data_IF_478974460107
#
_entry.id   IF_478974460107
#
_cell.length_a   1.000
_cell.length_b   1.000
_cell.length_c   1.000
_cell.angle_alpha   90.00
_cell.angle_beta   90.00
_cell.angle_gamma   90.00
#
_symmetry.space_group_name_H-M   'P 1'
#
loop_
_entity.id
_entity.type
_entity.pdbx_description
1 polymer ?
#
# COMPACT_ATOMS: atom_id res chain seq x y z
N UNK A 1 47.07 -38.21 5.43
CA UNK A 1 45.42 -38.26 5.24
C UNK A 1 45.01 -37.11 6.70
N UNK A 2 44.92 -35.87 6.16
CA UNK A 2 43.66 -35.20 7.26
C UNK A 2 43.08 -34.39 6.41
N UNK A 3 41.66 -34.71 6.53
CA UNK A 3 40.94 -33.97 5.26
C UNK A 3 40.48 -32.76 6.15
N UNK A 4 40.88 -31.04 6.00
CA UNK A 4 39.95 -30.58 6.34
C UNK A 4 38.96 -30.10 5.21
N UNK A 5 37.84 -30.39 6.27
CA UNK A 5 36.57 -30.16 5.36
C UNK A 5 36.34 -28.68 5.69
N UNK A 6 36.46 -27.86 4.66
CA UNK A 6 36.50 -26.02 5.01
C UNK A 6 34.82 -26.22 4.93
N UNK A 7 34.39 -26.44 6.12
CA UNK A 7 32.86 -25.97 6.23
C UNK A 7 32.31 -24.40 5.91
N UNK A 8 31.15 -24.63 4.37
CA UNK A 8 30.46 -23.61 4.25
C UNK A 8 29.53 -23.10 5.00
N UNK A 9 30.29 -22.71 6.65
CA UNK A 9 29.51 -22.06 6.96
C UNK A 9 29.68 -20.34 6.94
N UNK A 10 28.46 -20.35 5.90
CA UNK A 10 27.25 -19.00 5.44
C UNK A 10 27.14 -18.34 6.40
N UNK A 11 28.17 -17.49 6.97
CA UNK A 11 27.27 -16.14 8.01
C UNK A 11 26.48 -15.74 7.48
N UNK A 12 25.52 -16.08 8.22
CA UNK A 12 24.22 -14.73 8.46
C UNK A 12 24.82 -13.18 8.28
N UNK A 13 24.80 -12.49 8.22
CA UNK A 13 25.14 -11.44 8.44
C UNK A 13 23.61 -10.86 9.08
N UNK A 14 23.34 -10.69 10.16
CA UNK A 14 22.38 -9.20 10.42
C UNK A 14 23.03 -7.99 9.90
N UNK A 15 22.41 -7.82 8.60
CA UNK A 15 22.04 -6.45 8.09
C UNK A 15 22.60 -6.19 6.75
N UNK A 16 22.94 -7.63 5.59
CA UNK A 16 22.84 -7.01 4.30
C UNK A 16 21.31 -7.14 4.06
N UNK A 17 20.57 -5.73 3.95
CA UNK A 17 19.08 -5.40 3.35
C UNK A 17 19.13 -6.56 2.55
N UNK A 18 18.49 -7.44 2.59
CA UNK A 18 17.94 -8.24 1.62
C UNK A 18 17.63 -7.25 0.24
N UNK A 19 18.03 -7.42 -1.01
CA UNK A 19 17.54 -6.09 -2.15
C UNK A 19 16.09 -7.06 -2.10
N UNK A 20 15.10 -5.80 -1.83
CA UNK A 20 13.47 -6.14 -2.07
C UNK A 20 13.37 -6.03 -3.74
N UNK A 21 12.39 -6.90 -4.07
CA UNK A 21 12.55 -6.75 -5.51
C UNK A 21 11.35 -5.86 -6.27
N UNK A 22 11.76 -4.85 -7.21
CA UNK A 22 11.18 -4.11 -7.59
C UNK A 22 9.32 -3.77 -7.51
N UNK A 23 9.16 -5.30 -7.85
CA UNK A 23 8.06 -5.93 -7.75
C UNK A 23 7.23 -5.80 -6.39
N UNK A 24 7.51 -6.13 -5.90
CA UNK A 24 7.01 -6.57 -3.99
C UNK A 24 7.07 -4.95 -3.37
N UNK A 25 8.02 -4.06 -3.91
CA UNK A 25 7.72 -2.29 -3.60
C UNK A 25 6.12 -1.86 -4.23
N UNK A 26 6.31 -1.88 -5.67
CA UNK A 26 4.76 -1.79 -6.08
C UNK A 26 3.82 -2.56 -6.04
N UNK A 27 3.85 -3.47 -5.71
CA UNK A 27 2.42 -4.30 -4.69
C UNK A 27 2.44 -3.63 -3.52
N UNK A 28 3.33 -3.52 -2.75
CA UNK A 28 3.11 -2.21 -1.31
C UNK A 28 2.48 -1.27 -1.66
N UNK A 29 2.99 -0.74 -2.60
CA UNK A 29 2.22 0.78 -3.21
C UNK A 29 0.80 0.60 -3.25
N UNK A 30 0.58 -0.64 -4.43
CA UNK A 30 -0.73 -0.80 -4.61
C UNK A 30 -1.95 -1.21 -3.56
N UNK A 31 -1.03 -2.01 -2.35
CA UNK A 31 -2.22 -2.13 -1.59
C UNK A 31 -2.35 -0.88 -0.44
N UNK A 32 -1.05 -0.31 -0.23
CA UNK A 32 -1.74 0.86 0.40
C UNK A 32 -2.26 1.82 0.12
N UNK A 33 -2.81 2.30 -0.81
CA UNK A 33 -3.67 3.04 -1.93
C UNK A 33 -5.16 2.64 -1.59
N UNK A 34 -4.95 1.09 -1.57
CA UNK A 34 -6.51 0.23 -1.31
C UNK A 34 -6.72 0.44 0.11
N UNK A 35 -5.41 0.38 1.09
CA UNK A 35 -5.74 0.77 2.51
C UNK A 35 -6.28 2.37 2.72
N UNK A 36 -5.35 2.95 2.28
CA UNK A 36 -5.66 4.04 2.27
C UNK A 36 -7.72 4.79 2.23
N UNK A 37 -7.95 4.48 0.71
CA UNK A 37 -8.99 4.30 0.32
C UNK A 37 -9.98 3.83 1.30
N UNK A 38 -9.64 3.02 1.75
CA UNK A 38 -10.63 2.27 3.26
C UNK A 38 -10.75 3.27 4.10
N UNK A 39 -9.58 3.79 4.46
CA UNK A 39 -9.27 4.44 5.88
C UNK A 39 -9.96 5.98 5.70
N UNK A 40 -10.36 6.51 4.47
CA UNK A 40 -11.02 7.76 3.94
C UNK A 40 -12.72 7.37 4.00
N UNK A 41 -13.29 6.16 3.79
CA UNK A 41 -14.70 6.26 4.04
C UNK A 41 -15.34 6.93 4.96
N UNK A 42 -14.98 6.61 6.40
CA UNK A 42 -16.06 7.18 6.85
C UNK A 42 -15.71 9.05 6.99
N UNK A 43 -15.44 9.32 6.29
CA UNK A 43 -15.10 10.64 5.57
C UNK A 43 -16.36 11.21 5.29
N UNK A 44 -16.92 10.39 4.50
CA UNK A 44 -18.24 10.52 3.26
C UNK A 44 -19.24 9.80 3.92
N UNK A 45 -19.11 8.57 5.24
CA UNK A 45 -20.03 8.57 5.31
C UNK A 45 -21.32 9.46 6.26
N UNK A 46 -20.25 10.41 6.75
CA UNK A 46 -20.99 11.84 7.35
C UNK A 46 -21.45 12.92 5.94
N UNK A 47 -21.35 12.81 4.73
CA UNK A 47 -21.91 13.37 3.96
C UNK A 47 -23.32 13.61 3.87
N UNK A 48 -24.43 13.95 4.42
CA UNK A 48 -25.64 13.33 4.24
C UNK A 48 -26.19 13.99 2.61
N UNK A 49 -26.06 13.02 1.48
CA UNK A 49 -26.60 13.42 0.59
C UNK A 49 -27.65 13.61 0.03
N UNK A 50 -28.30 13.94 1.62
CA UNK A 50 -29.88 14.72 1.39
C UNK A 50 -30.67 15.59 0.59
N UNK A 51 -29.79 16.32 -0.47
CA UNK A 51 -30.00 17.44 -1.48
C UNK A 51 -30.74 16.51 -2.55
N UNK A 52 -31.29 17.73 -3.23
CA UNK A 52 -32.66 17.54 -4.82
C UNK A 52 -31.27 16.52 -5.89
N UNK A 53 -30.13 16.96 -5.59
CA UNK A 53 -29.33 16.35 -6.62
C UNK A 53 -28.20 15.99 -5.73
N UNK A 54 -28.74 15.35 -4.84
CA UNK A 54 -27.89 13.92 -4.11
C UNK A 54 -28.51 12.67 -3.90
N UNK A 55 -27.26 11.68 -3.50
CA UNK A 55 -27.77 10.47 -3.07
C UNK A 55 -27.89 9.58 -4.55
N UNK A 56 -27.60 10.14 -5.29
CA UNK A 56 -28.08 8.52 -6.83
C UNK A 56 -26.98 7.80 -6.94
N UNK A 57 -27.46 6.76 -7.52
CA UNK A 57 -26.48 5.71 -8.21
C UNK A 57 -24.68 6.16 -8.90
N UNK A 58 -24.96 7.12 -9.47
CA UNK A 58 -24.03 7.81 -10.32
C UNK A 58 -23.01 8.52 -9.15
N UNK A 59 -23.82 9.04 -8.57
CA UNK A 59 -22.71 10.11 -7.36
C UNK A 59 -21.95 9.16 -6.63
N UNK A 60 -23.00 7.84 -6.20
CA UNK A 60 -21.95 6.26 -5.06
C UNK A 60 -20.75 5.96 -6.25
N UNK A 61 -20.84 5.74 -7.71
CA UNK A 61 -20.10 5.64 -8.55
C UNK A 61 -18.74 6.35 -8.56
N UNK A 62 -19.12 7.74 -9.17
CA UNK A 62 -18.20 9.04 -9.04
C UNK A 62 -17.06 8.80 -7.69
N UNK A 63 -18.26 8.99 -6.72
CA UNK A 63 -17.67 8.97 -4.86
C UNK A 63 -16.58 7.53 -4.75
N UNK A 64 -16.77 6.67 -5.26
CA UNK A 64 -15.99 5.41 -5.48
C UNK A 64 -14.62 5.14 -6.13
N UNK A 65 -15.01 5.90 -7.17
CA UNK A 65 -13.53 6.76 -8.06
C UNK A 65 -12.91 7.37 -7.61
N UNK A 66 -13.41 8.75 -7.08
CA UNK A 66 -12.53 9.40 -6.25
C UNK A 66 -11.86 8.88 -5.16
N UNK A 67 -12.24 8.63 -4.87
CA UNK A 67 -12.13 8.13 -3.35
C UNK A 67 -10.73 6.85 -3.47
N UNK A 68 -10.60 5.97 -4.75
CA UNK A 68 -9.57 5.26 -5.23
C UNK A 68 -8.67 5.86 -6.24
N UNK A 69 -8.84 7.08 -6.48
CA UNK A 69 -7.90 7.82 -7.05
C UNK A 69 -7.02 8.98 -5.86
N UNK A 70 -7.71 9.25 -4.61
CA UNK A 70 -7.44 10.00 -3.51
C UNK A 70 -6.14 9.38 -3.16
N UNK A 71 -6.25 8.11 -3.09
CA UNK A 71 -5.60 6.96 -1.94
C UNK A 71 -4.50 6.32 -2.77
N UNK A 72 -4.76 6.87 -4.35
CA UNK A 72 -3.20 6.54 -5.29
C UNK A 72 -2.49 7.15 -4.74
N UNK A 73 -2.77 9.00 -5.10
CA UNK A 73 -2.22 9.97 -5.12
C UNK A 73 -0.95 9.78 -3.69
N UNK A 74 -2.51 9.88 -2.43
CA UNK A 74 -1.70 9.82 -1.26
C UNK A 74 -0.45 8.75 -1.21
N UNK A 75 -0.60 7.43 -1.94
CA UNK A 75 0.50 6.85 -1.49
C UNK A 75 1.73 6.84 -1.97
N UNK A 76 1.69 7.66 -3.46
CA UNK A 76 2.79 7.88 -4.48
C UNK A 76 3.35 9.11 -3.85
N UNK A 77 2.46 9.80 -3.02
CA UNK A 77 3.33 11.07 -1.97
C UNK A 77 4.38 10.31 -0.92
N UNK A 78 4.15 9.30 -0.87
CA UNK A 78 4.91 8.67 0.76
C UNK A 78 3.64 7.86 1.52
N UNK A 79 2.67 7.67 1.25
CA UNK A 79 1.73 7.33 2.15
C UNK A 79 1.59 7.59 3.53
N UNK A 80 1.74 5.55 3.89
CA UNK A 80 1.92 5.50 5.52
C UNK A 80 3.24 4.73 5.86
N UNK A 81 4.31 4.50 4.90
CA UNK A 81 5.52 4.39 4.76
C UNK A 81 5.20 2.28 4.78
N UNK A 82 4.13 1.81 4.44
CA UNK A 82 4.08 0.37 4.43
C UNK A 82 5.05 0.16 2.63
N UNK A 83 4.56 0.63 1.67
CA UNK A 83 5.64 0.49 0.72
C UNK A 83 7.06 0.61 0.97
N UNK A 84 7.92 1.74 1.95
CA UNK A 84 8.98 2.26 2.43
C UNK A 84 9.68 0.63 3.19
N UNK A 85 8.63 -0.09 4.18
CA UNK A 85 9.41 -0.61 4.98
C UNK A 85 9.22 -2.22 4.57
N UNK A 86 8.53 -2.51 3.39
CA UNK A 86 8.84 -4.04 2.47
C UNK A 86 10.30 -3.73 1.98
#
# INVERSE_FOLDING_TARGET
>A
MQVNAATHAAAIQPGAARAVPDKVKTAAQEFEAVLIGQMLEPMWAGLDTKGPFGGGTGETIFRSLMIQEIGRQMSDQGGMGLAANV
#
